data_IF_254723597754
#
_entry.id   IF_254723597754
#
_cell.length_a   1.000
_cell.length_b   1.000
_cell.length_c   1.000
_cell.angle_alpha   90.00
_cell.angle_beta   90.00
_cell.angle_gamma   90.00
#
_symmetry.space_group_name_H-M   'P 1'
#
loop_
_entity.id
_entity.type
_entity.pdbx_description
1 polymer ?
#
# COMPACT_ATOMS: atom_id res chain seq x y z
N UNK A 1 6.86 -37.63 -10.43
CA UNK A 1 6.66 -38.87 -9.97
C UNK A 1 7.74 -39.54 -10.65
N UNK A 2 8.88 -39.86 -9.28
CA UNK A 2 9.70 -41.00 -9.88
C UNK A 2 9.79 -42.24 -10.66
N UNK A 3 10.38 -42.39 -11.16
CA UNK A 3 10.54 -44.10 -12.52
C UNK A 3 11.03 -45.01 -12.14
N UNK A 4 11.24 -45.85 -12.24
CA UNK A 4 12.24 -47.26 -12.72
C UNK A 4 13.85 -46.66 -13.11
N UNK A 5 14.59 -46.86 -12.91
CA UNK A 5 16.07 -45.80 -13.50
C UNK A 5 16.20 -47.22 -15.25
N UNK A 6 15.94 -48.13 -14.89
CA UNK A 6 15.51 -48.02 -16.64
C UNK A 6 14.76 -48.43 -17.68
N UNK A 7 15.47 -47.73 -18.59
CA UNK A 7 15.00 -46.59 -19.86
C UNK A 7 13.40 -47.72 -20.39
N UNK A 8 13.44 -48.97 -20.33
CA UNK A 8 12.22 -49.51 -21.10
C UNK A 8 11.59 -50.01 -20.40
N UNK A 9 11.78 -49.63 -18.90
CA UNK A 9 10.30 -49.75 -17.89
C UNK A 9 9.87 -48.71 -17.58
N UNK A 10 8.16 -48.27 -17.75
CA UNK A 10 7.70 -47.48 -16.94
C UNK A 10 6.96 -47.42 -15.71
N UNK A 11 7.50 -47.95 -15.20
CA UNK A 11 7.20 -48.45 -13.38
C UNK A 11 7.07 -47.43 -12.94
N UNK A 12 6.56 -46.79 -11.97
CA UNK A 12 6.41 -46.13 -11.00
C UNK A 12 7.31 -46.30 -9.48
N UNK A 13 7.92 -45.38 -8.99
CA UNK A 13 8.08 -45.89 -7.39
C UNK A 13 7.45 -45.48 -6.78
N UNK A 14 7.06 -46.04 -5.48
CA UNK A 14 6.56 -45.88 -5.03
C UNK A 14 7.01 -45.37 -3.56
N UNK A 15 6.20 -44.64 -3.06
CA UNK A 15 6.61 -44.12 -1.82
C UNK A 15 6.63 -45.25 -0.39
N UNK A 16 6.76 -46.12 -0.65
CA UNK A 16 7.07 -47.21 0.31
C UNK A 16 8.31 -48.07 -0.14
N UNK A 17 8.82 -47.82 -1.03
CA UNK A 17 10.16 -48.28 -1.83
C UNK A 17 11.17 -47.03 -1.39
N UNK A 18 10.77 -45.49 -1.59
CA UNK A 18 11.30 -45.09 -1.03
C UNK A 18 11.79 -44.83 0.11
N UNK A 19 11.05 -45.47 1.21
CA UNK A 19 11.06 -45.29 2.79
C UNK A 19 12.08 -46.41 3.20
N UNK A 20 11.83 -47.34 2.07
CA UNK A 20 12.57 -48.27 2.43
C UNK A 20 14.25 -48.65 2.02
N UNK A 21 14.84 -48.17 0.95
CA UNK A 21 15.68 -47.81 0.25
C UNK A 21 16.33 -47.12 0.34
N UNK A 22 15.98 -45.37 0.92
CA UNK A 22 16.88 -43.91 0.71
C UNK A 22 17.10 -43.99 2.42
N UNK A 23 18.12 -43.35 2.17
CA UNK A 23 18.54 -42.88 3.20
C UNK A 23 17.48 -41.13 3.72
N UNK A 24 17.66 -41.12 5.51
CA UNK A 24 16.28 -40.44 5.66
C UNK A 24 16.20 -39.24 5.41
N UNK A 25 17.72 -38.11 4.59
CA UNK A 25 17.50 -36.85 4.41
C UNK A 25 16.99 -36.85 2.75
N UNK A 26 16.98 -37.56 2.12
CA UNK A 26 16.48 -38.25 0.91
C UNK A 26 15.00 -38.60 0.69
N UNK A 27 14.87 -39.47 1.78
CA UNK A 27 13.14 -39.79 2.46
C UNK A 27 12.06 -38.64 2.43
N UNK A 28 12.99 -37.35 3.00
CA UNK A 28 12.14 -36.09 3.84
C UNK A 28 12.23 -34.68 1.96
N UNK A 29 13.27 -35.13 1.59
CA UNK A 29 13.41 -34.32 0.21
C UNK A 29 12.44 -34.92 -0.65
N UNK A 30 12.11 -36.39 -0.68
CA UNK A 30 11.03 -37.03 -1.64
C UNK A 30 9.47 -36.70 -0.70
N UNK A 31 9.66 -36.80 0.35
CA UNK A 31 8.25 -36.03 0.40
C UNK A 31 7.98 -34.69 0.41
N UNK A 32 8.58 -33.70 0.76
CA UNK A 32 8.83 -32.62 -0.02
C UNK A 32 8.16 -31.91 -1.48
N UNK A 33 9.02 -32.86 -2.42
CA UNK A 33 8.82 -32.91 -3.75
C UNK A 33 7.31 -33.41 -3.78
N UNK A 34 6.87 -34.20 -3.39
CA UNK A 34 5.85 -35.19 -3.90
C UNK A 34 5.25 -34.37 -3.12
N UNK A 35 4.61 -33.48 -1.93
CA UNK A 35 3.40 -32.58 -1.74
C UNK A 35 3.75 -31.19 -2.38
N UNK A 36 4.67 -30.88 -2.77
CA UNK A 36 4.88 -29.90 -3.76
C UNK A 36 4.07 -29.98 -5.42
N UNK A 37 4.36 -31.24 -5.40
CA UNK A 37 3.83 -31.59 -7.09
C UNK A 37 2.44 -31.57 -6.92
N UNK A 38 1.27 -32.36 -5.54
CA UNK A 38 0.65 -32.60 -5.32
C UNK A 38 -0.62 -30.93 -5.56
N UNK A 39 0.10 -30.15 -4.84
CA UNK A 39 -0.12 -28.74 -4.48
C UNK A 39 0.09 -27.90 -6.19
N UNK A 40 0.69 -28.26 -6.61
CA UNK A 40 1.04 -26.89 -7.72
C UNK A 40 0.04 -27.89 -8.94
N UNK A 41 -0.25 -29.00 -9.03
CA UNK A 41 -1.41 -29.73 -9.62
C UNK A 41 -2.96 -28.93 -9.71
N UNK A 42 -3.08 -28.59 -8.10
CA UNK A 42 -4.20 -28.29 -7.53
C UNK A 42 -4.37 -26.73 -8.67
N UNK A 43 -6.15 -27.02 -8.88
CA UNK A 43 -6.63 -25.51 -9.22
C UNK A 43 -7.03 -24.59 -8.16
N UNK A 44 -7.02 -25.36 -6.34
CA UNK A 44 -7.47 -24.89 -5.10
C UNK A 44 -6.59 -24.45 -4.66
N UNK A 45 -5.56 -25.07 -4.26
CA UNK A 45 -4.31 -24.88 -3.07
C UNK A 45 -3.24 -24.18 -4.10
N UNK A 46 -2.52 -23.36 -3.36
CA UNK A 46 -1.53 -23.08 -3.61
C UNK A 46 0.04 -22.55 -2.22
N UNK A 47 0.98 -22.69 -2.63
CA UNK A 47 2.49 -22.38 -2.01
C UNK A 47 2.29 -20.63 -1.53
N UNK A 48 1.85 -20.58 -0.30
CA UNK A 48 2.37 -19.55 0.12
C UNK A 48 3.93 -19.01 -0.15
N UNK A 49 4.03 -18.21 -0.82
CA UNK A 49 5.02 -17.29 -1.51
C UNK A 49 6.12 -16.72 -0.46
N UNK A 50 5.86 -16.50 0.60
CA UNK A 50 6.60 -16.21 1.99
C UNK A 50 7.77 -16.87 1.82
N UNK A 51 9.78 -15.83 2.21
CA UNK A 51 10.07 -16.81 2.57
C UNK A 51 10.16 -17.71 3.50
N UNK A 52 10.83 -19.08 3.66
CA UNK A 52 10.87 -19.79 4.44
C UNK A 52 9.29 -20.09 5.10
N UNK A 53 8.32 -20.09 4.48
CA UNK A 53 7.09 -20.37 4.57
C UNK A 53 6.72 -22.28 3.72
N UNK A 54 6.86 -23.13 4.27
CA UNK A 54 6.04 -24.35 3.77
C UNK A 54 4.69 -24.86 4.00
N UNK A 55 3.89 -23.50 4.08
CA UNK A 55 2.29 -24.07 4.07
C UNK A 55 1.70 -23.51 3.04
N UNK A 56 0.67 -24.41 2.89
CA UNK A 56 -0.69 -24.03 1.43
C UNK A 56 -1.10 -23.69 1.93
N UNK A 57 -1.83 -22.55 0.99
CA UNK A 57 -3.22 -22.14 1.62
C UNK A 57 -4.08 -22.44 0.18
N UNK A 58 -5.55 -23.35 0.96
CA UNK A 58 -6.64 -23.35 -0.14
C UNK A 58 -7.80 -22.08 -0.27
N UNK A 59 -7.64 -22.44 -1.83
CA UNK A 59 -9.23 -20.77 -2.02
C UNK A 59 -10.06 -21.22 -2.02
N UNK A 60 -11.21 -20.79 -0.83
CA UNK A 60 -13.02 -20.51 -1.13
C UNK A 60 -13.57 -20.10 -1.79
N UNK A 61 -13.38 -20.56 -3.05
CA UNK A 61 -14.68 -20.00 -4.01
C UNK A 61 -15.66 -18.72 -3.45
N UNK A 62 -16.13 -17.90 -4.00
CA UNK A 62 -17.11 -17.06 -3.82
C UNK A 62 -17.06 -16.37 -2.33
N UNK A 63 -15.84 -15.93 -2.08
CA UNK A 63 -15.10 -15.45 -0.85
C UNK A 63 -15.14 -13.70 -1.33
N UNK A 64 -15.67 -13.51 -2.41
CA UNK A 64 -15.43 -11.89 -2.97
C UNK A 64 -13.85 -10.89 -3.17
N UNK A 65 -13.16 -12.00 -3.12
CA UNK A 65 -11.40 -11.35 -3.00
C UNK A 65 -10.66 -12.00 -3.39
N UNK A 66 -9.66 -11.93 -4.12
CA UNK A 66 -8.58 -12.63 -4.41
C UNK A 66 -7.69 -12.95 -3.45
N UNK A 67 -7.55 -11.93 -2.80
CA UNK A 67 -6.52 -11.73 -1.55
C UNK A 67 -6.60 -12.93 -0.69
N UNK A 68 -5.68 -13.72 -0.48
CA UNK A 68 -5.40 -14.67 0.35
C UNK A 68 -4.38 -14.76 1.79
N UNK A 69 -4.99 -15.30 2.73
CA UNK A 69 -3.88 -15.37 4.32
C UNK A 69 -3.53 -16.13 4.69
N UNK A 70 -2.03 -16.45 4.73
CA UNK A 70 -1.95 -17.88 5.14
C UNK A 70 -1.56 -17.42 6.69
N UNK A 71 -1.30 -18.75 7.72
CA UNK A 71 -1.30 -18.49 8.74
C UNK A 71 0.03 -17.89 9.38
N UNK A 72 0.70 -18.05 8.29
CA UNK A 72 2.67 -16.99 8.81
C UNK A 72 2.09 -15.82 8.80
N UNK A 73 0.82 -15.18 8.23
CA UNK A 73 0.01 -14.39 8.50
C UNK A 73 0.42 -13.30 7.21
N UNK A 74 1.08 -14.09 6.10
CA UNK A 74 1.67 -13.53 4.60
C UNK A 74 0.29 -13.45 3.87
N UNK A 75 -0.05 -12.42 3.57
CA UNK A 75 -1.12 -12.32 2.52
C UNK A 75 -0.98 -12.21 0.74
N UNK A 76 -1.15 -12.81 0.16
CA UNK A 76 -0.83 -12.32 -1.29
C UNK A 76 -1.93 -12.48 -2.10
N UNK A 77 -2.30 -12.21 -3.32
CA UNK A 77 -3.15 -12.49 -4.11
C UNK A 77 -3.58 -13.74 -5.00
N UNK A 78 -4.23 -14.32 -5.14
CA UNK A 78 -4.42 -15.86 -5.63
C UNK A 78 -4.34 -15.54 -6.88
N UNK A 79 -4.45 -14.81 -7.77
CA UNK A 79 -4.83 -14.69 -9.46
C UNK A 79 -2.96 -14.43 -9.92
N UNK A 80 -2.57 -13.46 -8.98
CA UNK A 80 -1.09 -13.47 -9.92
C UNK A 80 0.02 -13.87 -8.89
N UNK A 81 0.10 -14.25 -7.54
CA UNK A 81 0.65 -14.97 -6.56
C UNK A 81 1.99 -13.86 -5.92
N UNK A 82 1.86 -12.15 -6.57
CA UNK A 82 2.77 -11.39 -5.88
C UNK A 82 1.92 -10.74 -4.62
N UNK A 83 2.08 -10.09 -3.84
CA UNK A 83 1.66 -9.93 -2.59
C UNK A 83 0.33 -8.80 -2.68
N UNK A 84 -1.23 -8.89 -1.61
CA UNK A 84 -2.14 -8.89 -1.46
C UNK A 84 -1.74 -7.35 -1.65
N UNK A 85 -2.53 -6.97 -3.07
CA UNK A 85 -2.50 -5.42 -3.66
C UNK A 85 -3.84 -4.71 -3.81
N UNK A 86 -5.08 -5.32 -3.43
CA UNK A 86 -6.02 -4.26 -3.24
C UNK A 86 -6.17 -2.90 -2.68
N UNK A 87 -6.73 -2.13 -4.00
CA UNK A 87 -7.30 -1.89 -4.35
C UNK A 87 -6.75 -1.81 -5.90
N UNK A 88 -5.55 -2.21 -6.49
CA UNK A 88 -4.89 -2.05 -7.62
C UNK A 88 -4.75 -3.17 -8.12
N UNK A 89 -5.36 -3.38 -9.74
CA UNK A 89 -5.31 -4.87 -10.00
C UNK A 89 -4.57 -5.49 -10.49
N UNK A 90 -4.20 -6.59 -11.33
CA UNK A 90 -2.93 -7.55 -11.33
C UNK A 90 -2.23 -6.84 -12.42
N UNK A 91 -2.56 -6.15 -13.07
CA UNK A 91 -2.28 -5.61 -14.54
C UNK A 91 -1.51 -4.49 -14.15
N UNK A 92 -1.82 -3.94 -12.89
CA UNK A 92 -1.26 -2.07 -13.03
C UNK A 92 0.29 -2.92 -11.86
N UNK A 93 0.01 -3.50 -11.17
CA UNK A 93 1.05 -4.34 -10.07
C UNK A 93 2.06 -5.17 -11.10
N UNK A 94 1.72 -6.25 -12.09
CA UNK A 94 2.82 -6.65 -13.27
C UNK A 94 3.71 -5.16 -13.82
N UNK A 95 2.88 -4.02 -14.15
CA UNK A 95 3.43 -3.14 -15.26
C UNK A 95 4.59 -2.44 -13.89
N UNK A 96 4.15 -2.36 -12.40
CA UNK A 96 5.20 -1.80 -11.68
C UNK A 96 6.17 -2.20 -11.17
N UNK A 97 5.75 -3.75 -11.44
CA UNK A 97 7.05 -4.68 -10.83
C UNK A 97 8.26 -4.87 -12.14
N UNK A 98 7.57 -4.83 -13.42
CA UNK A 98 8.23 -5.33 -14.22
C UNK A 98 9.04 -3.39 -14.49
N UNK A 99 8.72 -2.04 -14.29
CA UNK A 99 9.41 -1.20 -14.14
C UNK A 99 9.92 -0.79 -12.94
N UNK A 100 10.21 -1.33 -11.93
CA UNK A 100 10.73 -1.59 -10.93
C UNK A 100 12.12 -2.19 -11.22
N UNK A 101 11.82 -3.24 -11.86
CA UNK A 101 13.09 -4.33 -12.40
C UNK A 101 13.61 -4.23 -13.29
N UNK A 102 13.21 -3.57 -14.21
CA UNK A 102 13.84 -2.80 -15.39
C UNK A 102 14.47 -1.99 -15.08
N UNK A 103 15.93 -1.62 -16.16
CA UNK A 103 17.29 -0.61 -15.60
C UNK A 103 16.72 0.71 -16.62
N UNK A 104 15.55 0.90 -16.44
CA UNK A 104 14.62 2.39 -16.95
C UNK A 104 14.86 3.25 -16.12
N UNK A 105 15.18 3.26 -15.28
CA UNK A 105 15.40 4.12 -14.15
C UNK A 105 16.79 4.83 -14.13
N UNK A 106 18.08 4.17 -14.68
CA UNK A 106 19.32 4.21 -14.96
C UNK A 106 19.49 5.05 -16.28
N UNK A 107 18.15 4.81 -17.33
CA UNK A 107 18.89 5.27 -18.23
C UNK A 107 17.68 6.69 -18.23
N UNK A 108 16.25 7.05 -17.77
CA UNK A 108 15.74 8.20 -17.57
C UNK A 108 16.36 9.60 -16.35
N UNK A 109 17.39 8.49 -15.47
CA UNK A 109 18.02 9.49 -14.47
C UNK A 109 19.32 10.45 -15.40
N UNK A 110 20.23 8.84 -16.36
CA UNK A 110 20.86 9.72 -17.49
C UNK A 110 20.40 10.45 -18.40
N UNK A 111 19.20 10.23 -19.17
CA UNK A 111 18.64 11.39 -19.52
C UNK A 111 17.95 12.64 -18.86
N UNK A 112 18.11 13.06 -17.56
CA UNK A 112 17.37 14.14 -17.41
C UNK A 112 18.67 14.73 -16.46
N UNK A 113 19.67 14.00 -16.18
CA UNK A 113 21.17 14.67 -15.67
C UNK A 113 22.50 14.75 -16.74
N UNK A 114 22.55 14.48 -17.73
CA UNK A 114 23.05 14.28 -18.52
C UNK A 114 22.98 14.62 -19.77
N UNK A 115 24.33 15.08 -20.46
CA UNK A 115 23.85 15.72 -22.11
C UNK A 115 25.23 14.75 -22.90
N UNK A 116 24.66 14.05 -24.02
CA UNK A 116 26.01 13.55 -24.51
C UNK A 116 26.81 14.31 -25.44
N UNK A 117 27.79 14.25 -25.04
CA UNK A 117 29.29 14.03 -25.85
C UNK A 117 28.87 14.83 -27.23
N UNK A 118 29.22 16.05 -28.17
CA UNK A 118 29.26 16.23 -29.20
C UNK A 118 29.48 15.46 -30.07
N UNK A 119 30.69 15.18 -29.91
CA UNK A 119 31.93 14.03 -30.72
C UNK A 119 31.86 12.75 -30.55
N UNK A 120 31.36 12.14 -29.37
CA UNK A 120 31.28 10.78 -29.48
C UNK A 120 30.25 10.38 -28.75
N UNK A 121 29.24 10.62 -28.39
CA UNK A 121 27.82 10.78 -27.96
C UNK A 121 27.91 9.79 -26.24
N UNK A 122 28.85 9.83 -25.97
CA UNK A 122 28.90 9.20 -24.09
C UNK A 122 28.18 10.44 -24.11
N UNK A 123 27.13 10.06 -22.29
CA UNK A 123 26.88 10.91 -21.70
C UNK A 123 27.80 11.18 -20.58
N UNK A 124 27.78 12.52 -20.51
CA UNK A 124 28.67 13.63 -19.37
C UNK A 124 27.13 14.15 -18.25
N UNK A 125 27.61 14.06 -17.28
CA UNK A 125 26.86 14.25 -16.16
C UNK A 125 27.51 16.04 -16.28
N UNK A 126 26.52 17.23 -15.42
CA UNK A 126 27.23 18.64 -15.11
C UNK A 126 28.14 18.77 -14.23
N UNK A 127 29.37 19.14 -14.25
CA UNK A 127 30.20 19.47 -13.09
C UNK A 127 29.81 21.05 -12.54
N UNK A 128 29.82 21.02 -11.12
CA UNK A 128 29.27 21.87 -10.25
C UNK A 128 29.66 23.49 -10.37
N UNK A 129 28.86 23.83 -11.71
CA UNK A 129 28.71 25.48 -11.86
C UNK A 129 29.61 25.80 -13.58
N UNK A 130 30.44 25.07 -14.65
CA UNK A 130 31.29 25.39 -15.25
C UNK A 130 30.35 24.83 -16.90
N UNK A 131 30.56 26.06 -17.33
CA UNK A 131 29.82 25.89 -19.00
C UNK A 131 30.98 25.23 -19.64
N UNK A 132 31.84 25.01 -19.47
CA UNK A 132 33.10 24.21 -20.13
C UNK A 132 32.93 22.83 -19.91
N UNK A 133 32.92 22.32 -20.70
CA UNK A 133 32.98 20.67 -20.36
C UNK A 133 33.64 20.16 -21.40
N UNK A 134 34.51 19.07 -20.48
CA UNK A 134 35.85 18.56 -20.80
C UNK A 134 35.04 16.79 -21.25
N UNK A 135 34.94 15.92 -22.11
CA UNK A 135 34.89 14.94 -22.33
C UNK A 135 35.86 13.81 -21.83
N UNK A 136 35.25 12.86 -20.86
CA UNK A 136 36.71 11.69 -20.61
C UNK A 136 37.23 11.37 -21.14
N UNK A 137 38.61 10.86 -21.21
CA UNK A 137 39.40 9.76 -22.57
C UNK A 137 37.89 8.62 -22.83
N UNK A 138 38.89 8.14 -23.90
CA UNK A 138 39.68 8.83 -24.92
C UNK A 138 39.68 10.14 -25.13
N UNK A 139 38.03 10.62 -25.44
CA UNK A 139 37.65 11.75 -26.58
C UNK A 139 38.09 13.37 -26.04
N UNK A 140 38.33 13.47 -24.85
CA UNK A 140 38.94 14.29 -24.49
C UNK A 140 38.50 15.78 -25.60
N UNK A 141 37.65 16.07 -25.80
CA UNK A 141 36.87 16.92 -26.86
C UNK A 141 36.30 18.06 -25.24
N UNK A 142 36.22 19.22 -26.03
CA UNK A 142 35.89 20.45 -24.92
C UNK A 142 34.39 21.06 -25.38
N UNK A 143 33.99 21.35 -25.36
CA UNK A 143 32.42 21.86 -25.56
C UNK A 143 31.74 22.88 -24.22
N UNK A 144 30.99 23.23 -24.78
CA UNK A 144 30.05 24.56 -24.25
C UNK A 144 28.25 23.34 -23.60
N UNK A 145 28.56 23.21 -22.71
CA UNK A 145 27.39 22.97 -21.78
C UNK A 145 25.65 23.01 -22.17
N UNK A 146 26.07 24.28 -22.83
CA UNK A 146 24.33 25.01 -23.19
C UNK A 146 24.08 24.54 -24.70
N UNK A 147 25.16 24.87 -24.82
CA UNK A 147 25.03 24.76 -27.07
C UNK A 147 25.31 23.75 -28.06
N UNK A 148 26.29 22.83 -27.08
CA UNK A 148 26.97 21.56 -27.44
C UNK A 148 27.55 21.99 -28.24
N UNK A 149 28.17 23.49 -29.02
CA UNK A 149 29.00 23.50 -29.63
C UNK A 149 30.16 23.32 -29.33
N UNK A 150 32.08 23.75 -30.01
CA UNK A 150 32.83 23.56 -29.56
C UNK A 150 33.72 24.96 -28.44
N UNK A 151 34.47 24.36 -27.34
CA UNK A 151 34.74 25.03 -26.62
C UNK A 151 35.78 26.74 -27.17
N UNK A 152 36.75 25.81 -28.15
CA UNK A 152 37.14 26.61 -29.53
C UNK A 152 36.68 27.81 -29.94
N UNK A 153 35.37 28.05 -29.93
CA UNK A 153 34.79 28.80 -31.05
C UNK A 153 34.16 29.78 -29.89
N UNK A 154 34.16 29.45 -28.07
CA UNK A 154 33.79 30.56 -27.36
C UNK A 154 34.93 31.55 -26.88
N UNK A 155 34.37 32.85 -26.76
CA UNK A 155 35.52 33.70 -26.52
C UNK A 155 34.03 34.77 -26.42
N UNK A 156 35.00 36.14 -26.04
CA UNK A 156 34.31 37.76 -26.42
C UNK A 156 33.25 37.95 -27.24
N UNK A 157 33.33 37.25 -28.39
CA UNK A 157 31.98 37.25 -29.66
C UNK A 157 30.94 36.78 -29.29
N UNK A 158 31.15 35.90 -28.57
CA UNK A 158 29.56 34.95 -27.99
C UNK A 158 29.38 35.20 -26.70
N UNK A 159 29.48 35.87 -25.94
CA UNK A 159 28.96 36.60 -24.75
C UNK A 159 29.98 36.11 -23.61
N UNK A 160 31.20 35.69 -23.87
CA UNK A 160 32.53 35.26 -22.97
C UNK A 160 32.33 34.63 -22.35
N UNK A 161 33.49 33.88 -21.34
CA UNK A 161 33.39 32.51 -21.04
C UNK A 161 32.39 32.22 -19.83
N UNK A 162 31.38 33.02 -19.70
CA UNK A 162 30.03 32.56 -18.45
C UNK A 162 29.32 32.45 -19.25
N UNK A 163 28.66 32.81 -20.63
CA UNK A 163 27.26 33.17 -21.57
C UNK A 163 27.57 32.76 -22.54
N UNK A 164 26.50 32.47 -23.20
CA UNK A 164 26.48 31.56 -24.69
C UNK A 164 25.26 33.29 -25.50
N UNK A 165 25.36 33.75 -26.35
CA UNK A 165 24.62 34.51 -26.91
C UNK A 165 24.19 33.45 -28.32
N UNK A 166 25.13 32.18 -29.05
CA UNK A 166 24.09 31.70 -29.66
C UNK A 166 22.88 30.86 -29.35
N UNK A 167 23.22 29.96 -27.79
CA UNK A 167 22.55 29.48 -26.85
C UNK A 167 21.42 30.51 -27.17
N UNK A 168 21.09 31.67 -26.78
CA UNK A 168 20.22 32.59 -26.81
C UNK A 168 19.63 32.96 -27.92
N UNK A 169 19.97 32.97 -28.80
CA UNK A 169 19.38 33.49 -30.22
C UNK A 169 18.96 32.05 -30.57
N UNK A 170 19.57 30.85 -30.55
CA UNK A 170 18.47 29.69 -31.04
C UNK A 170 17.64 29.27 -30.09
N UNK A 171 17.33 29.88 -28.79
CA UNK A 171 16.54 29.47 -28.13
C UNK A 171 15.28 30.78 -28.55
N UNK A 172 15.41 32.05 -28.53
CA UNK A 172 14.45 32.88 -29.21
C UNK A 172 13.79 32.49 -30.44
N UNK A 173 14.81 31.68 -31.18
CA UNK A 173 14.04 31.16 -32.42
C UNK A 173 13.66 29.68 -32.26
N UNK A 174 13.39 29.32 -31.34
CA UNK A 174 12.41 27.78 -30.59
C UNK A 174 13.14 26.58 -30.96
N UNK A 175 14.47 26.43 -31.77
CA UNK A 175 15.06 25.41 -32.20
C UNK A 175 15.34 24.25 -30.72
N UNK A 176 15.61 24.93 -29.93
CA UNK A 176 15.42 23.96 -29.15
C UNK A 176 14.24 23.70 -27.80
N UNK A 177 13.38 23.88 -28.22
CA UNK A 177 12.05 24.10 -26.98
C UNK A 177 11.53 22.61 -27.34
N UNK A 178 11.47 21.83 -28.13
CA UNK A 178 11.18 20.26 -28.29
C UNK A 178 11.84 19.49 -27.87
N UNK A 179 13.53 19.53 -27.53
CA UNK A 179 14.66 18.72 -27.34
C UNK A 179 14.50 19.26 -25.55
N UNK A 180 14.46 20.52 -25.04
CA UNK A 180 14.00 21.39 -23.66
C UNK A 180 12.73 20.65 -22.77
N UNK A 181 11.62 20.29 -23.85
CA UNK A 181 10.21 20.08 -23.33
C UNK A 181 10.60 18.67 -22.97
N UNK A 182 10.84 17.71 -23.86
CA UNK A 182 11.28 16.73 -23.77
C UNK A 182 11.99 15.83 -22.70
N UNK A 183 13.04 16.84 -22.05
CA UNK A 183 14.25 16.60 -20.90
C UNK A 183 12.97 17.18 -19.97
N UNK A 184 12.47 17.91 -19.88
CA UNK A 184 11.89 18.17 -18.77
C UNK A 184 10.67 17.51 -18.33
N UNK A 185 9.76 16.81 -19.53
CA UNK A 185 8.68 16.10 -19.38
C UNK A 185 9.41 14.42 -18.55
N UNK A 186 10.34 14.14 -19.31
CA UNK A 186 11.23 12.87 -18.91
C UNK A 186 12.04 13.08 -17.54
N UNK A 187 12.11 14.69 -17.35
CA UNK A 187 12.44 15.03 -15.28
C UNK A 187 11.24 15.01 -14.85
N UNK A 188 9.64 15.57 -14.85
CA UNK A 188 8.87 14.99 -14.24
C UNK A 188 8.29 14.52 -14.04
N UNK A 189 8.58 13.31 -15.24
CA UNK A 189 7.83 11.43 -15.41
C UNK A 189 9.02 10.98 -14.23
N UNK A 190 9.96 11.34 -14.23
CA UNK A 190 11.25 10.65 -13.20
C UNK A 190 10.87 11.21 -11.65
N UNK A 191 10.36 12.23 -11.31
CA UNK A 191 10.48 13.00 -10.10
C UNK A 191 8.86 12.60 -9.91
N UNK A 192 8.14 12.22 -10.13
CA UNK A 192 6.73 11.74 -10.29
C UNK A 192 7.09 10.52 -9.72
N UNK A 193 7.58 9.57 -10.64
CA UNK A 193 8.15 8.12 -10.51
C UNK A 193 9.18 8.39 -8.86
N UNK A 194 10.07 8.19 -8.90
CA UNK A 194 10.64 8.54 -7.19
C UNK A 194 9.70 8.99 -5.86
N UNK A 195 8.60 9.81 -6.42
CA UNK A 195 7.92 10.37 -5.62
C UNK A 195 6.80 9.13 -5.20
N UNK A 196 6.48 8.29 -6.03
CA UNK A 196 5.78 7.12 -5.78
C UNK A 196 6.55 6.00 -5.00
N UNK A 197 7.61 5.58 -5.80
CA UNK A 197 8.28 4.67 -5.39
C UNK A 197 9.35 4.54 -4.34
N UNK A 198 9.69 5.99 -3.54
CA UNK A 198 10.19 5.90 -2.39
C UNK A 198 9.24 5.60 -1.24
N UNK A 199 7.74 6.22 -1.07
CA UNK A 199 6.80 6.10 -0.27
C UNK A 199 6.33 4.50 -0.29
N UNK A 200 6.14 3.59 -1.59
CA UNK A 200 5.96 2.10 -1.37
C UNK A 200 7.57 1.93 -1.18
N UNK A 201 8.67 2.10 -1.16
CA UNK A 201 9.38 1.19 -0.46
C UNK A 201 9.80 1.20 0.94
N UNK A 202 9.23 2.69 1.52
CA UNK A 202 9.27 3.25 2.70
C UNK A 202 8.20 1.83 3.20
N UNK A 203 6.90 2.16 2.38
CA UNK A 203 5.70 0.97 3.24
C UNK A 203 6.57 -0.19 3.68
N UNK A 204 7.11 -0.78 2.08
CA UNK A 204 7.31 -2.02 2.18
C UNK A 204 8.48 -2.23 3.38
N UNK A 205 9.17 -1.45 3.87
CA UNK A 205 10.24 -1.29 4.39
C UNK A 205 9.80 -1.80 6.06
N UNK A 206 8.55 -0.56 6.75
CA UNK A 206 7.64 -0.73 7.34
C UNK A 206 6.93 -1.83 7.25
N UNK A 207 6.58 -2.32 6.68
CA UNK A 207 6.03 -3.98 6.58
C UNK A 207 6.87 -5.03 7.07
N UNK A 208 7.72 -4.79 6.42
CA UNK A 208 9.02 -5.99 7.08
C UNK A 208 9.11 -5.95 8.69
N UNK A 209 9.53 -4.43 9.42
CA UNK A 209 9.74 -4.34 10.40
C UNK A 209 8.85 -5.29 11.85
N UNK A 210 7.16 -4.51 10.88
CA UNK A 210 6.12 -4.93 11.53
C UNK A 210 5.45 -6.19 11.69
N UNK A 211 5.90 -6.93 10.45
CA UNK A 211 6.27 -8.14 10.69
C UNK A 211 6.87 -9.10 11.62
N UNK A 212 8.00 -8.66 11.57
CA UNK A 212 9.24 -8.72 12.56
C UNK A 212 8.82 -9.10 13.89
N UNK A 213 8.65 -7.42 14.36
CA UNK A 213 7.67 -7.22 15.87
C UNK A 213 6.17 -7.69 16.27
N UNK A 214 5.46 -8.37 15.23
CA UNK A 214 4.14 -9.33 15.83
C UNK A 214 4.92 -10.49 16.03
N UNK A 215 5.92 -11.27 14.80
CA UNK A 215 6.56 -12.05 15.25
C UNK A 215 6.94 -12.74 17.13
N UNK A 216 7.64 -11.33 17.36
CA UNK A 216 8.84 -11.19 18.42
C UNK A 216 6.99 -10.47 19.84
N UNK A 217 6.09 -10.45 19.09
CA UNK A 217 4.86 -10.18 20.19
C UNK A 217 4.36 -11.59 20.68
N UNK A 218 4.28 -12.53 19.20
CA UNK A 218 3.60 -13.76 19.57
C UNK A 218 4.61 -14.53 20.52
N UNK A 219 5.96 -14.58 20.26
CA UNK A 219 7.08 -15.99 20.28
C UNK A 219 7.35 -15.12 21.88
N UNK A 220 7.65 -13.60 22.72
CA UNK A 220 8.18 -13.27 23.91
C UNK A 220 7.20 -12.72 24.36
N UNK A 221 6.91 -11.65 23.71
CA UNK A 221 6.11 -10.59 24.89
C UNK A 221 4.62 -11.34 25.32
N UNK A 222 4.25 -12.03 25.01
CA UNK A 222 2.68 -12.35 25.21
C UNK A 222 3.20 -13.33 26.65
N UNK A 223 4.05 -14.08 26.46
CA UNK A 223 4.43 -15.22 27.95
C UNK A 223 4.64 -14.14 29.17
N UNK A 224 5.71 -12.81 28.59
CA UNK A 224 6.09 -12.10 29.54
C UNK A 224 4.64 -11.10 29.98
N UNK A 225 3.80 -10.76 28.87
CA UNK A 225 2.87 -10.14 29.71
C UNK A 225 2.03 -11.00 30.47
N UNK A 226 1.38 -12.22 30.19
CA UNK A 226 0.82 -13.47 30.83
C UNK A 226 1.24 -13.52 32.55
N UNK A 227 2.67 -13.10 32.24
CA UNK A 227 3.68 -13.46 34.20
C UNK A 227 3.27 -11.72 34.69
N UNK A 228 3.25 -10.84 34.13
CA UNK A 228 3.67 -9.61 34.84
C UNK A 228 1.95 -9.45 35.17
N UNK A 229 0.84 -9.59 34.53
CA UNK A 229 -0.40 -9.13 34.51
C UNK A 229 -1.32 -10.24 35.30
N UNK A 230 -0.15 -11.49 35.80
CA UNK A 230 -1.14 -12.60 36.15
C UNK A 230 -2.48 -13.10 35.21
N UNK A 231 -2.75 -13.34 33.96
CA UNK A 231 -3.49 -13.46 33.21
C UNK A 231 -3.27 -14.96 32.53
N UNK A 232 -4.32 -15.39 31.95
CA UNK A 232 -3.86 -16.62 31.63
C UNK A 232 -3.72 -15.98 29.56
N UNK A 233 -2.56 -17.08 28.67
CA UNK A 233 -2.28 -16.01 27.54
C UNK A 233 -3.81 -15.74 26.58
N UNK A 234 -4.70 -17.08 27.28
CA UNK A 234 -5.90 -17.03 26.58
C UNK A 234 -6.64 -16.12 26.13
N UNK A 235 -6.28 -15.23 27.72
CA UNK A 235 -7.56 -13.56 27.54
C UNK A 235 -6.48 -12.92 27.13
N UNK A 236 -5.14 -12.98 26.48
CA UNK A 236 -4.43 -11.93 26.19
C UNK A 236 -4.32 -12.23 24.50
N UNK A 237 -4.84 -12.87 23.89
CA UNK A 237 -4.77 -13.23 22.87
C UNK A 237 -5.30 -12.19 21.78
N UNK A 238 -6.47 -10.98 22.06
CA UNK A 238 -6.82 -9.96 21.61
C UNK A 238 -5.87 -8.86 21.45
N UNK A 239 -4.15 -9.01 22.01
CA UNK A 239 -3.57 -8.53 21.56
C UNK A 239 -2.84 -8.63 20.47
N UNK A 240 -2.78 -10.37 20.39
CA UNK A 240 -2.08 -10.35 18.90
C UNK A 240 -3.36 -10.20 17.85
N UNK A 241 -4.48 -10.62 17.85
CA UNK A 241 -5.76 -10.17 16.67
C UNK A 241 -5.30 -8.85 16.94
N UNK A 242 -5.41 -7.81 17.50
CA UNK A 242 -5.21 -6.53 17.29
C UNK A 242 -4.28 -6.04 16.50
N UNK A 243 -2.60 -6.77 17.06
CA UNK A 243 -1.63 -6.42 16.38
C UNK A 243 -1.95 -7.04 14.60
N UNK A 244 -2.34 -7.94 14.17
CA UNK A 244 -2.77 -8.68 13.26
C UNK A 244 -3.60 -7.84 12.21
N UNK A 245 -4.50 -7.57 13.01
CA UNK A 245 -5.45 -6.58 12.22
C UNK A 245 -4.79 -5.11 11.83
N UNK A 246 -4.00 -4.69 13.10
CA UNK A 246 -3.55 -3.50 12.70
C UNK A 246 -2.33 -3.24 11.61
N UNK A 247 -1.70 -4.15 11.65
CA UNK A 247 -0.47 -4.58 10.61
C UNK A 247 -1.16 -4.56 9.11
N UNK A 248 -2.44 -5.75 8.58
CA UNK A 248 -2.66 -5.82 7.87
C UNK A 248 -3.17 -4.60 7.76
N UNK A 249 -3.94 -3.76 7.63
CA UNK A 249 -4.53 -2.29 7.57
C UNK A 249 -3.34 -1.39 7.21
N UNK A 250 -2.62 -1.52 7.30
CA UNK A 250 -1.17 -0.35 7.53
C UNK A 250 -0.42 -0.51 6.32
N UNK A 251 -0.63 -1.72 5.64
CA UNK A 251 -0.08 -2.28 4.63
C UNK A 251 -0.98 -2.09 3.10
N UNK A 252 -2.32 -2.14 3.53
CA UNK A 252 -3.33 -2.10 2.67
C UNK A 252 -3.77 -0.53 1.72
N UNK A 253 -3.17 0.21 2.37
CA UNK A 253 -2.99 1.49 2.06
C UNK A 253 -2.21 2.50 2.64
N UNK A 254 -2.44 3.53 2.08
CA UNK A 254 -1.51 5.12 2.67
C UNK A 254 -2.26 6.09 2.08
N UNK A 255 -3.25 7.23 2.12
CA UNK A 255 -3.82 8.29 2.08
C UNK A 255 -4.02 8.93 3.14
N UNK A 256 -3.41 10.23 3.44
CA UNK A 256 -3.30 10.65 4.89
C UNK A 256 -4.35 10.82 5.66
N UNK A 257 -5.59 10.02 5.58
CA UNK A 257 -6.40 10.06 6.47
C UNK A 257 -6.20 8.45 7.04
N UNK A 258 -6.30 7.61 6.20
CA UNK A 258 -6.00 6.48 6.28
C UNK A 258 -4.29 6.38 7.50
N UNK A 259 -3.82 7.12 6.54
CA UNK A 259 -2.29 6.81 7.62
C UNK A 259 -2.26 7.69 9.30
N UNK A 260 -3.65 8.35 9.59
CA UNK A 260 -3.43 9.07 10.62
C UNK A 260 -4.43 8.07 11.77
N UNK A 261 -4.88 7.58 11.17
CA UNK A 261 -5.84 6.39 12.13
C UNK A 261 -5.08 5.17 12.13
N UNK A 262 -4.05 4.75 11.16
CA UNK A 262 -3.26 3.69 11.97
C UNK A 262 -2.39 3.97 12.40
N UNK A 263 -1.48 5.46 12.12
CA UNK A 263 -0.92 5.40 13.28
C UNK A 263 -0.98 5.68 14.76
N UNK A 264 -2.21 5.94 15.12
CA UNK A 264 -2.94 6.29 15.89
C UNK A 264 -2.97 4.12 16.69
N UNK A 265 -3.77 4.09 15.87
CA UNK A 265 -3.80 2.18 16.55
C UNK A 265 -2.41 1.53 16.27
N UNK A 266 -1.22 1.98 16.00
CA UNK A 266 0.21 1.50 16.31
C UNK A 266 1.00 2.16 17.31
N UNK A 267 0.43 3.04 17.81
CA UNK A 267 0.93 3.67 18.53
C UNK A 267 -0.11 3.26 19.76
N UNK A 268 -0.34 3.05 19.58
CA UNK A 268 -1.54 1.84 20.94
C UNK A 268 -1.34 1.11 21.13
N UNK A 269 -1.21 0.37 20.28
CA UNK A 269 -0.82 -1.79 19.75
C UNK A 269 0.68 -1.77 20.34
N UNK A 270 1.27 -0.77 20.22
CA UNK A 270 3.30 -1.03 20.14
C UNK A 270 3.98 -0.18 20.96
N UNK A 271 3.46 1.33 21.44
CA UNK A 271 4.09 1.97 22.29
C UNK A 271 3.22 1.95 23.42
N UNK A 272 2.19 2.05 23.87
CA UNK A 272 1.67 2.14 24.89
C UNK A 272 1.52 1.13 25.52
N UNK A 273 1.70 -0.49 25.01
CA UNK A 273 1.39 -1.79 25.31
C UNK A 273 3.00 -1.81 26.56
N UNK A 274 4.05 -1.18 25.86
CA UNK A 274 5.54 -1.35 26.39
C UNK A 274 5.16 -1.05 27.89
N UNK A 275 4.04 -0.15 28.49
CA UNK A 275 4.24 0.42 29.42
C UNK A 275 3.36 -0.69 30.41
N UNK A 276 2.99 -1.73 29.88
CA UNK A 276 2.17 -2.51 30.52
C UNK A 276 3.35 -3.54 30.81
N UNK A 277 4.22 -4.00 29.41
CA UNK A 277 5.13 -5.11 29.54
C UNK A 277 6.35 -4.88 30.64
N UNK A 278 6.61 -3.63 30.95
CA UNK A 278 7.80 -3.27 31.97
C UNK A 278 7.24 -2.92 33.35
N UNK A 279 6.01 -2.97 33.01
CA UNK A 279 5.57 -2.68 34.92
C UNK A 279 6.10 -3.49 35.90
N UNK A 280 5.72 -3.38 37.19
CA UNK A 280 6.54 -3.68 38.43
C UNK A 280 5.24 -4.68 38.98
N UNK A 281 4.31 -4.94 38.14
CA UNK A 281 3.20 -6.19 38.60
C UNK A 281 1.50 -5.62 38.03
N UNK A 282 0.47 -6.13 38.23
CA UNK A 282 -1.04 -5.81 37.58
C UNK A 282 -1.18 -4.59 37.44
N UNK A 283 -1.45 -3.82 36.21
CA UNK A 283 -1.92 -2.35 36.25
C UNK A 283 -3.43 -2.56 36.46
N UNK A 284 -3.97 -1.34 37.30
CA UNK A 284 -5.95 -1.39 36.84
C UNK A 284 -6.00 -0.57 36.23
N UNK A 285 -5.50 -0.03 34.99
CA UNK A 285 -6.01 0.75 34.01
C UNK A 285 -5.37 -0.26 32.70
N UNK A 286 -5.09 -1.83 32.60
CA UNK A 286 -4.72 -2.14 31.79
C UNK A 286 -6.13 -2.68 31.01
N UNK A 287 -7.01 -2.95 31.72
CA UNK A 287 -9.12 -3.24 31.60
C UNK A 287 -9.13 -2.00 30.46
N UNK A 288 -8.75 -0.49 30.52
CA UNK A 288 -8.88 0.88 29.62
C UNK A 288 -7.99 0.51 28.74
N UNK A 289 -6.68 0.00 28.65
CA UNK A 289 -6.18 0.20 27.23
C UNK A 289 -6.45 -0.91 26.68
N UNK A 290 -7.26 -2.39 27.10
CA UNK A 290 -7.52 -2.84 26.43
C UNK A 290 -9.22 -2.76 25.49
N UNK A 291 -10.00 -2.08 26.12
CA UNK A 291 -11.46 -1.45 25.83
C UNK A 291 -10.78 0.09 24.76
N UNK A 292 -10.10 0.69 24.62
CA UNK A 292 -8.85 1.67 23.72
C UNK A 292 -8.70 0.71 22.82
N UNK A 293 -7.44 -0.59 22.94
CA UNK A 293 -7.55 -0.78 21.69
C UNK A 293 -8.19 -1.40 20.95
N UNK A 294 -9.13 -2.44 21.52
CA UNK A 294 -9.88 -3.24 20.97
C UNK A 294 -11.01 -2.24 19.88
N UNK A 295 -11.61 -0.94 20.48
CA UNK A 295 -12.22 0.07 19.99
C UNK A 295 -11.31 0.98 18.09
N UNK A 296 -10.42 1.08 18.83
CA UNK A 296 -8.99 1.37 17.77
C UNK A 296 -9.30 0.60 16.61
N UNK A 297 -9.07 -0.56 16.97
CA UNK A 297 -8.86 -1.83 15.88
C UNK A 297 -10.31 -1.66 15.00
N UNK A 298 -11.27 -1.88 15.61
CA UNK A 298 -12.77 -2.40 15.59
C UNK A 298 -13.28 -0.67 14.08
N UNK A 299 -12.62 0.17 14.42
CA UNK A 299 -13.04 1.96 13.67
C UNK A 299 -12.02 1.92 12.77
N UNK A 300 -10.54 1.24 13.27
CA UNK A 300 -9.94 1.60 12.17
C UNK A 300 -9.88 0.17 10.63
N UNK A 301 -10.30 -0.90 11.09
CA UNK A 301 -11.11 -2.35 10.10
C UNK A 301 -12.12 -1.74 9.38
N UNK A 302 -13.04 -0.82 10.25
CA UNK A 302 -14.66 -0.19 9.56
C UNK A 302 -14.19 0.80 8.08
N UNK A 303 -13.13 1.99 8.26
CA UNK A 303 -12.56 2.65 8.10
C UNK A 303 -12.44 2.37 6.34
N UNK A 304 -11.37 1.17 6.73
CA UNK A 304 -10.55 0.66 5.18
C UNK A 304 -11.65 0.01 4.62
N UNK A 305 -12.61 -1.07 5.00
CA UNK A 305 -13.32 -2.30 4.49
C UNK A 305 -14.32 -0.95 3.67
N UNK A 306 -14.86 -0.09 4.26
CA UNK A 306 -15.34 1.08 3.81
C UNK A 306 -14.55 1.74 2.46
N UNK A 307 -13.48 2.10 2.49
CA UNK A 307 -12.48 3.32 1.53
C UNK A 307 -12.45 1.94 0.43
N UNK A 308 -11.77 0.60 0.43
CA UNK A 308 -11.38 -0.35 -0.66
C UNK A 308 -12.86 -0.50 -0.97
N UNK A 309 -13.55 -0.85 -0.84
CA UNK A 309 -15.28 -0.96 -1.18
C UNK A 309 -15.73 0.00 -2.32
N UNK A 310 -15.22 1.21 -1.68
CA UNK A 310 -15.48 2.66 -2.54
C UNK A 310 -14.60 2.52 -3.83
N UNK A 311 -13.24 2.35 -3.15
CA UNK A 311 -12.83 2.45 -4.94
C UNK A 311 -12.39 1.38 -5.43
N UNK A 312 -13.12 0.53 -4.83
CA UNK A 312 -13.73 -0.64 -5.87
C UNK A 312 -14.66 -0.39 -6.89
N UNK A 313 -15.71 -0.05 -6.52
CA UNK A 313 -16.93 0.31 -7.09
C UNK A 313 -16.53 1.82 -7.63
N UNK A 314 -15.43 2.23 -8.13
CA UNK A 314 -15.19 3.33 -9.15
C UNK A 314 -16.05 4.51 -8.48
N UNK A 315 -16.01 4.71 -7.12
CA UNK A 315 -16.37 6.10 -6.23
C UNK A 315 -17.75 6.14 -6.35
N UNK A 316 -18.57 5.10 -7.01
CA UNK A 316 -20.10 5.46 -7.42
C UNK A 316 -20.69 5.98 -5.58
N UNK A 317 -20.57 5.73 -4.71
CA UNK A 317 -21.48 6.11 -3.76
C UNK A 317 -20.52 8.01 -3.29
N UNK A 318 -19.83 8.48 -3.87
CA UNK A 318 -19.63 9.92 -3.57
C UNK A 318 -20.26 10.41 -4.37
N UNK A 319 -20.86 9.96 -5.64
CA UNK A 319 -22.03 10.58 -6.55
C UNK A 319 -23.88 10.87 -5.78
N UNK A 320 -23.52 9.86 -5.32
CA UNK A 320 -25.17 10.40 -4.21
C UNK A 320 -24.78 11.27 -3.51
N UNK A 321 -24.07 11.50 -2.85
CA UNK A 321 -24.42 12.35 -1.74
C UNK A 321 -23.87 13.97 -2.75
N UNK A 322 -23.71 14.13 -3.87
CA UNK A 322 -23.49 15.36 -4.35
C UNK A 322 -24.60 15.94 -5.10
N UNK A 323 -25.57 14.69 -5.33
CA UNK A 323 -27.10 14.85 -5.87
C UNK A 323 -28.40 15.36 -4.30
N UNK A 324 -27.68 15.42 -3.15
CA UNK A 324 -28.70 15.50 -1.89
C UNK A 324 -28.26 17.21 -1.37
N UNK A 325 -27.23 17.69 -1.83
CA UNK A 325 -27.07 19.25 -1.44
C UNK A 325 -27.35 20.33 -2.45
N UNK A 326 -28.36 19.85 -3.57
CA UNK A 326 -29.00 20.71 -4.20
C UNK A 326 -30.78 21.59 -3.79
N UNK A 327 -31.15 22.00 -2.96
CA UNK A 327 -32.10 22.88 -3.21
C UNK A 327 -31.82 24.24 -2.12
N UNK A 328 -31.86 25.02 -2.91
CA UNK A 328 -32.57 26.43 -3.06
C UNK A 328 -32.31 27.41 -2.33
N UNK A 329 -31.53 28.43 -2.48
CA UNK A 329 -31.39 29.93 -2.03
C UNK A 329 -32.48 30.32 -3.21
N UNK A 330 -33.46 30.57 -2.79
CA UNK A 330 -34.92 31.55 -3.69
C UNK A 330 -35.94 32.58 -2.81
N UNK A 331 -35.66 33.44 -2.31
CA UNK A 331 -36.20 34.23 -1.61
C UNK A 331 -37.82 34.37 -2.10
N UNK A 332 -38.74 34.64 -1.04
CA UNK A 332 -40.10 35.36 -1.22
C UNK A 332 -40.76 36.08 -2.35
N UNK A 333 -41.57 35.86 -2.87
CA UNK A 333 -43.02 37.07 -3.44
C UNK A 333 -43.76 36.83 -4.09
N UNK A 334 -45.07 36.85 -3.67
CA UNK A 334 -46.20 36.93 -4.64
C UNK A 334 -47.20 36.09 -4.37
N UNK A 335 -47.97 35.29 -3.73
CA UNK A 335 -49.42 35.23 -3.85
C UNK A 335 -50.60 35.20 -4.89
N UNK A 336 -51.01 35.14 -6.11
CA UNK A 336 -52.47 34.40 -6.35
C UNK A 336 -53.17 33.27 -6.96
N UNK A 337 -54.37 32.86 -6.86
CA UNK A 337 -55.10 32.40 -7.70
C UNK A 337 -55.24 31.00 -7.78
N UNK A 338 -55.72 29.58 -7.14
CA UNK A 338 -57.13 29.28 -7.16
C UNK A 338 -57.04 27.67 -7.92
N UNK A 339 -57.98 27.08 -7.49
CA UNK A 339 -58.41 25.59 -8.18
C UNK A 339 -57.22 24.48 -8.30
N UNK A 340 -58.02 23.38 -7.77
CA UNK A 340 -59.04 22.51 -7.19
C UNK A 340 -58.71 21.15 -7.97
N UNK A 341 -58.75 19.90 -6.82
CA UNK A 341 -58.92 18.91 -7.04
C UNK A 341 -58.97 17.60 -5.81
N UNK A 342 -60.24 17.32 -5.17
CA UNK A 342 -60.19 15.75 -4.44
C UNK A 342 -59.49 14.86 -4.82
N UNK A 343 -59.15 14.21 -3.84
CA UNK A 343 -58.63 13.09 -3.80
C UNK A 343 -58.58 12.01 -2.78
N UNK A 344 -59.40 11.09 -2.18
CA UNK A 344 -59.18 10.53 -0.73
C UNK A 344 -58.51 9.06 -0.80
N UNK A 345 -57.79 9.00 -0.16
CA UNK A 345 -57.41 7.33 0.13
C UNK A 345 -56.19 7.68 1.95
N UNK A 346 -56.61 7.40 2.51
CA UNK A 346 -56.96 6.29 3.82
C UNK A 346 -55.80 5.58 3.98
N UNK A 347 -54.96 5.79 5.01
CA UNK A 347 -54.17 4.30 5.87
C UNK A 347 -54.23 4.44 7.57
N UNK A 348 -54.51 3.59 7.97
CA UNK A 348 -54.69 3.39 8.88
C UNK A 348 -54.12 3.71 10.07
N UNK A 349 -54.17 4.34 11.79
CA UNK A 349 -53.41 4.30 13.09
C UNK A 349 -52.89 2.69 13.71
N UNK A 350 -51.75 3.04 13.69
CA UNK A 350 -51.29 1.77 14.54
C UNK A 350 -49.79 2.21 15.67
N UNK A 351 -50.61 1.90 16.99
CA UNK A 351 -49.89 2.83 17.63
C UNK A 351 -48.24 2.23 17.99
N UNK A 352 -47.11 3.29 17.99
CA UNK A 352 -45.63 2.94 19.17
C UNK A 352 -46.23 3.65 20.43
N UNK A 353 -45.67 2.41 21.25
CA UNK A 353 -45.86 2.49 22.77
C UNK A 353 -44.10 3.40 22.68
N UNK A 354 -44.20 4.24 23.49
CA UNK A 354 -43.30 5.31 24.39
C UNK A 354 -42.22 4.13 24.97
N UNK A 355 -40.90 3.55 24.72
CA UNK A 355 -40.45 3.58 26.21
C UNK A 355 -39.27 4.71 25.78
N UNK A 356 -38.82 5.54 26.88
CA UNK A 356 -37.96 6.19 27.20
C UNK A 356 -36.69 5.37 27.73
N UNK A 357 -35.31 5.54 26.73
CA UNK A 357 -34.13 5.58 27.45
C UNK A 357 -33.41 6.91 26.90
N UNK A 358 -33.01 7.76 28.04
CA UNK A 358 -32.59 8.76 27.98
C UNK A 358 -31.00 8.66 28.12
N UNK A 359 -30.37 8.05 27.29
CA UNK A 359 -28.99 8.00 26.79
C UNK A 359 -29.01 8.85 25.14
N UNK A 360 -28.85 10.20 25.70
CA UNK A 360 -28.29 11.48 24.89
C UNK A 360 -27.39 11.52 23.68
N UNK A 361 -27.05 10.09 23.59
CA UNK A 361 -25.93 9.69 22.78
C UNK A 361 -25.95 9.89 20.95
N UNK A 362 -25.09 10.07 20.23
CA UNK A 362 -25.43 10.33 18.71
C UNK A 362 -24.26 9.48 18.42
N UNK A 363 -24.34 8.95 17.04
CA UNK A 363 -23.22 8.09 16.35
C UNK A 363 -22.77 8.75 15.18
N UNK A 364 -21.69 8.59 15.05
CA UNK A 364 -21.30 9.40 14.16
C UNK A 364 -21.26 8.66 12.89
N UNK A 365 -22.22 9.28 11.72
CA UNK A 365 -22.13 9.33 10.25
C UNK A 365 -20.88 8.50 9.37
N UNK A 366 -19.95 8.61 9.98
CA UNK A 366 -18.52 8.56 9.38
C UNK A 366 -17.66 7.25 9.63
N UNK A 367 -17.64 7.04 10.76
CA UNK A 367 -17.04 5.83 11.77
C UNK A 367 -18.16 5.52 12.59
N UNK A 368 -19.23 5.49 12.62
CA UNK A 368 -20.46 4.82 13.78
C UNK A 368 -19.97 4.74 15.06
N UNK A 369 -19.44 5.69 15.31
CA UNK A 369 -18.97 6.04 17.35
C UNK A 369 -19.92 6.63 17.73
N UNK A 370 -20.65 5.96 18.71
CA UNK A 370 -21.07 6.56 19.39
C UNK A 370 -20.39 7.44 20.83
N UNK A 371 -21.03 9.26 20.08
CA UNK A 371 -20.50 10.13 21.12
C UNK A 371 -21.77 10.54 21.70
N UNK A 372 -21.66 11.14 22.85
CA UNK A 372 -22.19 11.98 24.04
C UNK A 372 -22.45 13.23 23.69
N UNK A 373 -23.76 13.80 23.70
CA UNK A 373 -24.23 14.94 23.05
C UNK A 373 -23.63 16.27 23.65
N UNK A 374 -22.67 15.84 24.57
CA UNK A 374 -21.94 17.04 25.06
C UNK A 374 -20.64 17.35 23.84
N UNK A 375 -20.32 16.64 22.64
CA UNK A 375 -19.36 16.57 22.16
C UNK A 375 -19.94 17.35 21.03
N UNK A 376 -20.10 18.13 20.10
CA UNK A 376 -20.19 18.70 18.91
C UNK A 376 -19.35 17.92 17.77
N UNK A 377 -18.05 17.47 17.65
CA UNK A 377 -17.47 16.69 17.03
C UNK A 377 -16.98 15.17 17.68
N UNK A 378 -16.86 14.30 16.77
CA UNK A 378 -16.60 13.01 17.34
C UNK A 378 -15.62 13.08 17.59
N UNK A 379 -15.77 11.96 19.17
CA UNK A 379 -14.36 11.85 20.01
C UNK A 379 -13.58 11.48 19.18
N UNK A 380 -13.80 9.97 18.01
CA UNK A 380 -12.78 9.39 17.42
C UNK A 380 -12.21 10.35 16.15
N UNK A 381 -12.49 10.90 15.24
CA UNK A 381 -12.69 11.76 13.76
C UNK A 381 -12.56 12.79 13.90
N UNK A 382 -12.88 13.47 14.61
CA UNK A 382 -12.88 14.93 15.20
C UNK A 382 -13.85 15.71 13.95
N UNK A 383 -14.67 14.94 12.99
CA UNK A 383 -15.23 15.47 12.40
C UNK A 383 -17.15 15.59 13.21
N UNK A 384 -17.64 16.91 12.53
CA UNK A 384 -18.81 17.21 13.14
C UNK A 384 -19.86 16.05 12.87
#
# INVERSE_FOLDING_TARGET
>A
MLRCPDPSCGAAVGHDMIDKLAPDEDKEKYRRYLLRSYVEDSRKIKWCPAPGCDSAVEYVVGSGSYDVTCSCSYSFCWNCTEEAHRPVDCETVAKWVLKNSAESENMNWILANSKPCPKCKRPIEKNQGCMHMTCTPPCKFEFCWLCLGSWSDHGERTGGFYACNRYEAAKQEGVYDEAERRREMAKNSLERYTHYYERWASNQSSRQKALADLHQMQSIHLEKLSEVQSQPESQLKFIIEAWQQTKKQFFEYLQGEAEAGLERLHQCAEKELMNYLNSDGPSKDFNDFRTKLAGLTSVTRNYFENLVRALENGLSDVDSQAACNKTSSKNVAGSSKAKGGRGKGSSKTGTSVRNMDDSGNWACDQCTYVNVRSVSTCHMCHRR
#
